data_IF_488594217017
#
_entry.id   IF_488594217017
#
_cell.length_a   1.000
_cell.length_b   1.000
_cell.length_c   1.000
_cell.angle_alpha   90.00
_cell.angle_beta   90.00
_cell.angle_gamma   90.00
#
_symmetry.space_group_name_H-M   'P 1'
#
loop_
_entity.id
_entity.type
_entity.pdbx_description
1 polymer ?
#
# COMPACT_ATOMS: atom_id res chain seq x y z
N UNK A 1 -11.37 -33.90 -5.42
CA UNK A 1 -12.20 -33.12 -4.33
C UNK A 1 -12.12 -32.04 -4.55
N UNK A 2 -13.44 -31.10 -3.64
CA UNK A 2 -13.64 -29.49 -4.31
C UNK A 2 -12.80 -28.72 -2.96
N UNK A 3 -11.51 -28.91 -2.28
CA UNK A 3 -11.35 -28.48 -1.25
C UNK A 3 -11.84 -28.19 0.25
N UNK A 4 -11.52 -27.23 0.90
CA UNK A 4 -11.71 -26.99 2.10
C UNK A 4 -11.82 -25.65 2.62
N UNK A 5 -12.54 -25.26 3.26
CA UNK A 5 -13.10 -23.63 3.41
C UNK A 5 -12.22 -23.42 4.36
N UNK A 6 -11.47 -21.89 4.39
CA UNK A 6 -10.93 -21.70 5.26
C UNK A 6 -11.16 -21.37 6.75
N UNK A 7 -12.17 -20.84 6.66
CA UNK A 7 -12.94 -20.81 8.03
C UNK A 7 -13.15 -22.01 8.69
N UNK A 8 -12.67 -23.25 8.44
CA UNK A 8 -12.72 -24.87 9.18
C UNK A 8 -11.26 -25.00 9.48
N UNK A 9 -10.22 -23.61 9.26
CA UNK A 9 -8.98 -23.93 9.47
C UNK A 9 -8.69 -22.43 10.70
N UNK A 10 -9.18 -21.64 10.05
CA UNK A 10 -8.90 -20.19 11.04
C UNK A 10 -9.94 -19.32 11.56
N UNK A 11 -10.11 -18.86 12.59
CA UNK A 11 -11.13 -18.25 13.39
C UNK A 11 -11.25 -16.74 13.18
N UNK A 12 -11.67 -15.89 11.85
CA UNK A 12 -11.74 -14.77 11.65
C UNK A 12 -13.01 -14.14 12.35
N UNK A 13 -13.01 -12.89 12.70
CA UNK A 13 -14.12 -12.17 13.48
C UNK A 13 -15.24 -12.17 12.49
N UNK A 14 -16.49 -11.79 13.47
CA UNK A 14 -17.76 -11.86 12.79
C UNK A 14 -17.92 -11.06 10.85
N UNK A 15 -18.21 -11.37 10.31
CA UNK A 15 -17.93 -10.56 8.80
C UNK A 15 -16.19 -10.12 8.33
N UNK A 16 -15.63 -10.53 8.79
CA UNK A 16 -14.24 -10.84 8.11
C UNK A 16 -14.39 -11.43 6.86
N UNK A 17 -14.03 -11.10 5.64
CA UNK A 17 -13.02 -11.77 4.66
C UNK A 17 -11.80 -12.10 4.36
N UNK A 18 -11.24 -12.92 3.53
CA UNK A 18 -10.07 -13.06 3.43
C UNK A 18 -9.31 -12.41 2.03
N UNK A 19 -8.74 -11.50 1.92
CA UNK A 19 -8.26 -10.09 1.30
C UNK A 19 -7.14 -10.71 0.29
N UNK A 20 -6.24 -11.49 1.14
CA UNK A 20 -4.81 -11.67 0.35
C UNK A 20 -4.60 -13.09 0.95
N UNK A 21 -3.22 -13.84 0.36
CA UNK A 21 -2.96 -14.86 0.99
C UNK A 21 -1.56 -14.40 -0.09
N UNK A 22 -0.50 -14.54 1.36
CA UNK A 22 1.28 -14.33 1.25
C UNK A 22 1.83 -15.34 1.31
N UNK A 23 2.78 -16.15 0.76
CA UNK A 23 4.10 -16.95 1.02
C UNK A 23 5.46 -16.02 1.47
N UNK A 24 5.31 -15.29 2.55
CA UNK A 24 6.55 -14.84 2.64
C UNK A 24 7.90 -15.99 3.28
N UNK A 25 9.24 -15.80 3.19
CA UNK A 25 10.12 -16.06 3.82
C UNK A 25 10.68 -15.19 4.65
N UNK A 26 11.07 -15.67 6.11
CA UNK A 26 10.82 -15.18 6.89
C UNK A 26 11.71 -13.80 7.42
N UNK A 27 13.18 -13.87 6.79
CA UNK A 27 13.45 -11.95 6.02
C UNK A 27 12.89 -11.54 5.41
N UNK A 28 11.95 -11.92 4.36
CA UNK A 28 11.29 -11.22 2.83
C UNK A 28 10.50 -9.60 3.51
N UNK A 29 10.84 -8.61 3.25
CA UNK A 29 10.21 -7.63 3.43
C UNK A 29 9.00 -7.25 2.42
N UNK A 30 7.86 -6.51 3.21
CA UNK A 30 6.57 -6.05 2.43
C UNK A 30 6.34 -4.93 3.25
N UNK A 31 5.71 -3.62 2.06
CA UNK A 31 4.82 -2.77 3.02
C UNK A 31 3.44 -2.94 3.13
N UNK A 32 3.26 -2.68 4.44
CA UNK A 32 1.52 -3.08 4.89
C UNK A 32 1.06 -1.77 5.05
N UNK A 33 -0.02 -1.59 4.63
CA UNK A 33 -0.81 -0.05 4.58
C UNK A 33 -2.45 -0.25 4.89
N UNK A 34 -2.88 0.46 5.88
CA UNK A 34 -4.04 1.04 5.63
C UNK A 34 -4.63 2.19 4.24
N UNK A 35 -5.77 1.75 4.07
CA UNK A 35 -6.37 2.98 2.49
C UNK A 35 -6.60 3.99 3.00
N UNK A 36 -6.17 4.26 4.93
CA UNK A 36 -6.05 5.87 5.48
C UNK A 36 -5.07 6.07 5.17
N UNK A 37 -4.22 6.08 4.46
CA UNK A 37 -2.57 6.62 4.19
C UNK A 37 -1.19 6.37 5.00
N UNK A 38 -1.69 5.36 6.12
CA UNK A 38 -0.98 4.91 7.22
C UNK A 38 -0.53 3.35 6.77
N UNK A 39 0.85 3.18 7.10
CA UNK A 39 1.53 1.83 7.18
C UNK A 39 2.83 1.26 7.86
N UNK A 40 3.69 0.80 7.08
CA UNK A 40 5.06 0.26 7.87
C UNK A 40 5.47 -0.82 7.12
N UNK A 41 7.02 -1.02 6.84
CA UNK A 41 7.73 -2.24 6.47
C UNK A 41 7.77 -3.33 7.56
N UNK A 42 7.50 -4.36 7.09
CA UNK A 42 7.13 -5.83 7.64
C UNK A 42 7.91 -6.43 7.73
N UNK A 43 8.86 -7.76 8.14
CA UNK A 43 9.35 -8.51 8.08
C UNK A 43 8.49 -10.33 7.81
N UNK A 44 8.62 -10.90 6.41
CA UNK A 44 8.02 -12.21 6.78
C UNK A 44 7.51 -12.77 7.84
N UNK A 45 8.94 -12.92 9.09
CA UNK A 45 8.86 -13.29 10.26
C UNK A 45 7.53 -13.02 10.64
N UNK A 46 7.38 -11.61 11.14
CA UNK A 46 6.43 -10.91 11.63
C UNK A 46 5.00 -11.06 11.08
N UNK A 47 4.59 -11.79 10.06
CA UNK A 47 3.32 -11.70 9.76
C UNK A 47 2.80 -13.35 9.91
N UNK A 48 3.85 -14.21 10.51
CA UNK A 48 3.26 -15.31 10.99
C UNK A 48 2.83 -15.52 12.34
N UNK A 49 1.46 -16.30 12.14
CA UNK A 49 0.69 -16.61 13.52
C UNK A 49 0.39 -18.26 13.81
N UNK A 50 0.50 -18.16 15.11
CA UNK A 50 0.59 -19.71 15.37
C UNK A 50 -0.66 -20.10 16.03
N UNK A 51 -1.92 -18.93 16.39
CA UNK A 51 -3.08 -19.65 16.59
C UNK A 51 -3.84 -19.42 15.41
N UNK A 52 -5.08 -20.02 16.02
CA UNK A 52 -6.02 -19.85 14.80
C UNK A 52 -7.20 -18.67 15.13
N UNK A 53 -6.55 -18.08 16.07
CA UNK A 53 -7.53 -17.01 15.49
C UNK A 53 -6.49 -15.78 15.16
N UNK A 54 -5.33 -16.00 14.67
CA UNK A 54 -4.55 -15.16 13.95
C UNK A 54 -3.57 -13.92 14.47
N UNK A 55 -3.19 -12.82 14.33
CA UNK A 55 -2.16 -11.45 14.69
C UNK A 55 -3.29 -10.65 13.99
N UNK A 56 -3.24 -9.77 15.35
CA UNK A 56 -3.42 -8.21 15.17
C UNK A 56 -2.25 -7.28 14.58
N UNK A 57 -2.10 -7.43 13.02
CA UNK A 57 -1.05 -7.13 12.68
C UNK A 57 -0.80 -5.95 12.55
N UNK A 58 -2.01 -4.96 11.63
CA UNK A 58 -2.05 -3.75 11.24
C UNK A 58 -3.45 -3.40 11.85
N UNK A 59 -3.78 -2.20 12.36
CA UNK A 59 -4.89 -1.37 13.16
C UNK A 59 -5.09 -0.61 12.53
N UNK A 60 -6.51 -0.70 11.89
CA UNK A 60 -7.56 0.20 11.01
C UNK A 60 -7.99 1.39 11.84
N UNK A 61 -8.14 2.12 11.48
CA UNK A 61 -8.56 4.06 11.79
C UNK A 61 -10.45 3.08 10.83
N UNK A 62 -11.35 4.11 11.66
CA UNK A 62 -12.27 4.09 11.38
C UNK A 62 -12.51 4.40 9.71
N UNK A 63 -13.56 3.52 9.42
CA UNK A 63 -13.96 3.22 7.85
C UNK A 63 -12.88 2.84 7.11
N UNK A 64 -11.53 2.86 6.92
CA UNK A 64 -10.29 2.31 6.55
C UNK A 64 -10.22 0.87 6.33
N UNK A 65 -9.62 0.24 5.06
CA UNK A 65 -9.69 -0.82 4.82
C UNK A 65 -8.11 -1.19 5.08
N UNK A 66 -8.05 -2.44 4.93
CA UNK A 66 -6.22 -2.82 4.00
C UNK A 66 -5.75 -2.91 2.97
N UNK A 67 -4.49 -2.38 2.67
CA UNK A 67 -4.27 -2.41 1.48
C UNK A 67 -3.72 -3.63 0.48
N UNK A 68 -3.47 -4.08 -0.31
CA UNK A 68 -2.63 -5.28 -0.96
C UNK A 68 -1.18 -4.98 -0.31
N UNK A 69 -1.06 -6.06 0.19
CA UNK A 69 1.08 -6.04 0.87
C UNK A 69 1.74 -5.99 -0.64
N UNK A 70 2.36 -4.88 -0.44
CA UNK A 70 3.38 -4.78 -1.85
C UNK A 70 4.77 -5.60 -1.28
N UNK A 71 5.47 -6.46 -1.88
CA UNK A 71 6.93 -6.65 -1.51
C UNK A 71 7.68 -5.70 -1.67
N UNK A 72 9.49 -5.87 -0.94
CA UNK A 72 10.06 -4.73 -0.98
C UNK A 72 11.40 -5.63 -0.88
N UNK A 73 11.87 -5.29 -2.34
CA UNK A 73 13.41 -5.68 -2.51
C UNK A 73 14.23 -5.14 -2.14
N UNK A 74 14.51 -3.68 -2.16
CA UNK A 74 15.55 -2.90 -1.28
C UNK A 74 15.07 -2.11 -1.06
N UNK A 75 15.19 -2.24 0.46
CA UNK A 75 14.44 -0.91 1.48
C UNK A 75 15.58 0.67 1.42
N UNK A 76 17.06 0.38 1.00
CA UNK A 76 17.57 1.40 0.58
C UNK A 76 17.25 2.24 -0.71
N UNK A 77 17.41 1.49 -1.44
CA UNK A 77 16.97 2.38 -2.97
C UNK A 77 15.51 2.32 -3.55
N UNK A 78 14.74 1.74 -3.00
CA UNK A 78 13.26 1.46 -3.64
C UNK A 78 12.46 2.54 -3.25
N UNK A 79 11.58 3.07 -3.90
CA UNK A 79 10.88 4.00 -3.36
C UNK A 79 9.47 3.78 -3.46
N UNK A 80 8.61 4.57 -2.13
CA UNK A 80 6.91 4.16 -2.45
C UNK A 80 6.44 5.15 -3.63
N UNK A 81 5.66 4.98 -3.85
CA UNK A 81 4.31 5.77 -4.14
C UNK A 81 3.16 5.27 -4.12
N UNK A 82 1.92 6.50 -3.36
CA UNK A 82 0.76 6.73 -3.06
C UNK A 82 0.03 7.09 -3.78
N UNK A 83 -1.14 6.95 -4.09
CA UNK A 83 -2.07 7.88 -4.96
C UNK A 83 -3.29 7.98 -3.96
N UNK A 84 -3.82 8.76 -4.16
CA UNK A 84 -5.56 9.15 -3.38
C UNK A 84 -6.37 9.09 -4.54
N UNK A 85 -7.69 8.46 -3.93
CA UNK A 85 -9.08 8.79 -4.97
C UNK A 85 -8.81 10.40 -5.27
N UNK A 86 -8.45 11.22 -5.12
CA UNK A 86 -8.22 12.66 -5.36
C UNK A 86 -7.29 12.96 -6.83
N UNK A 87 -6.45 11.47 -6.83
CA UNK A 87 -5.80 11.92 -8.08
C UNK A 87 -4.26 12.76 -7.23
N UNK A 88 -4.24 12.42 -5.95
CA UNK A 88 -2.73 13.01 -5.51
C UNK A 88 -1.83 11.76 -5.45
N UNK A 89 -0.78 12.38 -6.17
CA UNK A 89 0.39 11.18 -5.87
C UNK A 89 1.84 12.07 -5.44
N UNK A 90 2.30 11.18 -4.31
CA UNK A 90 3.18 11.55 -3.87
C UNK A 90 4.42 9.97 -3.78
N UNK A 91 5.78 10.32 -4.27
CA UNK A 91 6.90 9.56 -3.80
C UNK A 91 8.15 9.91 -2.79
N UNK A 92 8.75 8.84 -2.19
CA UNK A 92 9.18 8.86 -1.06
C UNK A 92 10.53 7.93 -0.94
N UNK A 93 11.52 7.97 -0.18
CA UNK A 93 11.97 6.61 -0.39
C UNK A 93 11.94 5.60 0.84
N UNK A 94 11.36 4.34 0.34
CA UNK A 94 11.09 3.50 1.72
C UNK A 94 11.75 3.52 2.65
N UNK A 95 12.63 3.71 2.66
CA UNK A 95 13.90 3.79 4.00
C UNK A 95 12.95 4.87 4.99
N UNK A 96 12.37 6.07 4.42
CA UNK A 96 11.98 6.93 5.65
C UNK A 96 10.61 6.22 5.90
N UNK A 97 10.05 5.31 5.76
CA UNK A 97 9.11 4.53 6.57
C UNK A 97 9.58 3.66 7.57
N UNK A 98 8.88 3.50 8.89
CA UNK A 98 9.38 2.58 9.65
C UNK A 98 9.11 1.67 9.88
N UNK A 99 9.98 0.36 9.93
CA UNK A 99 9.56 -0.92 10.38
C UNK A 99 9.00 -1.48 11.67
N UNK A 100 8.23 -2.30 11.71
CA UNK A 100 7.09 -2.29 12.69
C UNK A 100 6.97 -3.82 12.31
N UNK A 101 6.33 -4.55 13.60
CA UNK A 101 5.74 -6.10 13.32
C UNK A 101 4.94 -5.71 13.52
N UNK A 102 3.79 -4.80 13.87
CA UNK A 102 2.57 -4.59 14.08
C UNK A 102 1.53 -3.04 14.48
N UNK A 103 0.94 -2.31 14.44
CA UNK A 103 0.18 -1.49 14.57
C UNK A 103 -0.65 -0.85 13.68
N UNK A 104 -0.67 0.62 14.06
CA UNK A 104 -1.74 1.20 12.78
C UNK A 104 -0.51 2.04 11.73
N UNK A 105 0.76 1.63 12.13
CA UNK A 105 2.17 2.53 11.21
C UNK A 105 2.41 3.66 11.34
N UNK A 106 3.04 4.41 10.54
CA UNK A 106 3.47 5.89 9.87
C UNK A 106 2.26 6.29 9.04
N UNK A 107 2.32 7.91 9.35
CA UNK A 107 1.70 8.30 7.96
C UNK A 107 2.43 7.96 6.52
N UNK A 108 2.01 7.26 5.45
CA UNK A 108 2.29 7.25 4.50
C UNK A 108 2.34 8.98 3.25
N UNK A 109 1.06 8.63 3.21
CA UNK A 109 0.19 9.61 2.53
C UNK A 109 -0.62 10.43 2.92
N UNK A 110 -0.38 12.16 3.26
CA UNK A 110 -1.66 12.99 4.20
C UNK A 110 -3.02 12.59 3.69
N UNK A 111 -3.98 12.01 4.54
CA UNK A 111 -5.49 12.01 3.92
C UNK A 111 -6.47 12.68 5.46
N UNK A 112 -6.66 13.41 5.20
CA UNK A 112 -8.10 13.95 6.50
C UNK A 112 -8.84 12.73 6.85
N UNK A 113 -8.44 12.59 8.04
CA UNK A 113 -9.26 11.35 9.33
C UNK A 113 -10.57 11.53 8.94
N UNK A 114 -11.43 12.33 8.72
CA UNK A 114 -12.96 12.50 8.72
C UNK A 114 -13.26 11.85 7.58
N UNK A 115 -12.39 12.47 6.00
CA UNK A 115 -12.73 11.90 4.77
C UNK A 115 -12.38 10.67 4.55
N UNK A 116 -11.50 10.02 5.34
CA UNK A 116 -11.35 8.61 5.73
C UNK A 116 -12.49 7.91 5.91
N UNK A 117 -13.39 8.38 6.90
CA UNK A 117 -14.09 7.49 7.43
C UNK A 117 -15.61 7.83 6.92
N UNK A 118 -15.78 9.07 6.23
CA UNK A 118 -16.83 9.54 5.37
C UNK A 118 -16.66 8.76 4.00
N UNK A 119 -15.53 7.99 3.68
CA UNK A 119 -15.00 7.17 2.39
C UNK A 119 -15.44 8.50 1.32
N UNK A 120 -14.77 9.77 1.75
CA UNK A 120 -14.68 10.72 0.55
C UNK A 120 -13.19 10.43 -0.01
N UNK A 121 -12.24 10.61 0.81
CA UNK A 121 -11.03 10.23 0.14
C UNK A 121 -10.17 9.53 1.32
N UNK A 122 -9.46 8.23 0.15
CA UNK A 122 -8.92 7.73 0.88
C UNK A 122 -7.65 7.20 -0.21
N UNK A 123 -6.30 6.39 0.39
CA UNK A 123 -5.50 6.09 -0.82
C UNK A 123 -5.95 5.06 -1.46
N UNK A 124 -5.95 5.10 -2.71
CA UNK A 124 -6.58 4.26 -4.11
C UNK A 124 -5.31 2.84 -3.92
N UNK A 125 -3.86 3.53 -4.10
CA UNK A 125 -3.07 2.46 -4.02
C UNK A 125 -1.71 2.72 -3.99
N UNK A 126 -0.88 1.46 -3.85
CA UNK A 126 1.05 1.18 -3.77
C UNK A 126 1.43 1.01 -4.11
N UNK A 127 2.33 1.89 -4.83
CA UNK A 127 3.57 0.91 -5.27
C UNK A 127 5.05 0.96 -4.67
N UNK A 128 5.72 -0.32 -4.94
CA UNK A 128 7.08 0.03 -4.57
C UNK A 128 7.94 0.02 -5.60
N UNK A 129 8.70 0.98 -6.25
CA UNK A 129 9.25 1.08 -7.48
C UNK A 129 11.14 1.21 -7.21
N UNK A 130 11.42 0.07 -7.92
CA UNK A 130 12.92 0.37 -8.02
C UNK A 130 13.77 1.82 -9.05
N UNK A 131 14.59 1.60 -8.60
CA UNK A 131 15.46 2.96 -9.02
C UNK A 131 15.34 2.67 -10.86
N UNK A 132 14.83 4.06 -11.35
CA UNK A 132 14.82 4.28 -12.80
C UNK A 132 13.70 3.10 -13.59
N UNK A 133 12.40 2.75 -12.70
CA UNK A 133 11.56 2.22 -13.19
C UNK A 133 10.37 2.60 -13.76
N UNK A 134 9.48 2.63 -14.29
CA UNK A 134 8.71 3.37 -15.08
C UNK A 134 7.24 2.92 -14.08
N UNK A 135 6.10 4.14 -13.31
CA UNK A 135 5.38 4.25 -12.63
C UNK A 135 4.11 4.21 -13.41
N UNK A 136 3.21 3.56 -14.07
CA UNK A 136 2.02 3.13 -14.87
C UNK A 136 0.65 3.77 -13.65
N UNK A 137 0.35 4.45 -13.73
CA UNK A 137 -1.48 4.41 -13.62
C UNK A 137 -2.07 4.58 -14.18
N UNK A 138 -3.01 3.59 -14.14
CA UNK A 138 -4.21 2.74 -14.52
C UNK A 138 -5.13 3.99 -14.21
N UNK A 139 -6.49 4.12 -15.28
CA UNK A 139 -7.18 5.38 -14.65
C UNK A 139 -8.46 4.66 -16.06
N UNK A 140 -9.26 3.88 -15.96
CA UNK A 140 -10.39 3.20 -16.50
C UNK A 140 -9.88 2.73 -17.48
N UNK A 141 -9.81 3.02 -18.47
CA UNK A 141 -9.26 2.71 -19.98
C UNK A 141 -8.14 3.47 -20.69
N UNK A 142 -7.66 4.27 -19.89
CA UNK A 142 -6.24 5.09 -20.15
C UNK A 142 -4.98 4.74 -18.81
N UNK A 143 -3.91 4.72 -19.20
CA UNK A 143 -2.87 4.78 -18.36
C UNK A 143 -2.14 6.13 -18.90
N UNK A 144 -1.19 6.27 -17.66
CA UNK A 144 -0.10 7.44 -17.60
C UNK A 144 0.96 6.77 -17.31
N UNK A 145 2.00 6.77 -17.98
CA UNK A 145 3.39 6.59 -17.23
C UNK A 145 4.19 7.58 -17.08
N UNK A 146 4.45 7.77 -15.82
CA UNK A 146 5.90 8.38 -15.12
C UNK A 146 6.93 7.71 -15.16
N UNK A 147 8.02 8.55 -16.16
CA UNK A 147 9.13 7.79 -16.40
C UNK A 147 10.23 8.98 -15.18
N UNK A 148 11.21 8.53 -15.11
CA UNK A 148 12.27 9.70 -13.69
C UNK A 148 11.83 10.98 -13.94
N UNK A 149 12.79 11.61 -15.11
CA UNK A 149 11.99 12.51 -15.23
C UNK A 149 10.28 13.32 -14.44
N UNK A 150 9.22 12.61 -15.08
CA UNK A 150 8.02 13.33 -14.62
C UNK A 150 8.52 13.03 -13.10
N UNK A 151 8.67 11.57 -13.13
CA UNK A 151 8.44 11.26 -11.38
C UNK A 151 9.11 12.37 -10.28
N UNK A 152 10.04 13.77 -10.56
CA UNK A 152 10.40 14.40 -10.02
C UNK A 152 9.45 14.99 -9.57
N UNK A 153 8.99 15.73 -10.48
CA UNK A 153 7.85 16.22 -9.77
C UNK A 153 6.63 15.95 -8.23
N UNK A 154 6.77 14.56 -8.32
CA UNK A 154 6.00 13.66 -7.66
C UNK A 154 6.80 13.65 -6.10
N UNK A 155 8.22 13.45 -6.31
CA UNK A 155 8.86 13.51 -5.13
C UNK A 155 8.59 14.64 -4.07
N UNK A 156 9.00 13.73 -2.72
CA UNK A 156 8.25 15.15 -1.39
C UNK A 156 8.79 14.20 -0.08
N UNK A 157 8.71 14.89 0.88
CA UNK A 157 8.90 14.48 1.98
C UNK A 157 7.49 13.23 2.42
N UNK A 158 7.92 12.19 3.12
CA UNK A 158 6.92 11.04 3.79
C UNK A 158 5.53 12.10 4.20
N UNK A 159 4.30 11.60 4.26
CA UNK A 159 3.22 12.02 4.91
C UNK A 159 2.64 13.41 4.42
N UNK A 160 3.38 13.96 3.06
CA UNK A 160 2.69 14.96 2.63
C UNK A 160 1.36 14.70 2.01
N UNK A 161 0.48 15.97 1.64
CA UNK A 161 -0.33 15.96 0.89
C UNK A 161 -0.28 15.13 -0.67
N UNK A 162 1.14 14.77 -1.18
CA UNK A 162 1.23 14.24 -2.61
C UNK A 162 0.87 16.06 -3.41
N UNK A 163 1.28 15.92 -4.98
CA UNK A 163 1.04 17.00 -5.90
C UNK A 163 0.00 15.88 -6.63
N UNK A 164 -0.88 17.06 -7.22
CA UNK A 164 -2.06 16.03 -8.12
C UNK A 164 -1.44 16.00 -9.34
N UNK A 165 -2.45 14.48 -9.97
CA UNK A 165 -1.87 14.45 -11.22
C UNK A 165 -2.44 15.24 -12.38
N UNK A 166 -2.44 14.99 -13.01
CA UNK A 166 -2.59 15.74 -14.64
C UNK A 166 -4.41 15.61 -14.53
N UNK A 167 -4.73 16.44 -15.29
CA UNK A 167 -6.64 16.46 -15.41
C UNK A 167 -6.61 15.14 -16.48
N UNK A 168 -7.55 14.49 -16.01
CA UNK A 168 -7.91 13.28 -16.78
C UNK A 168 -7.41 11.79 -16.49
N UNK A 169 -6.59 12.06 -15.10
CA UNK A 169 -5.98 11.15 -14.39
C UNK A 169 -5.95 10.84 -13.51
N UNK A 170 -6.57 11.46 -12.80
CA UNK A 170 -7.12 11.78 -11.23
C UNK A 170 -7.92 10.81 -10.52
N UNK A 171 -9.03 9.82 -11.67
CA UNK A 171 -9.73 8.69 -10.89
C UNK A 171 -8.92 7.55 -11.37
N UNK A 172 -7.62 7.43 -10.37
CA UNK A 172 -6.92 6.07 -10.23
C UNK A 172 -7.41 5.24 -10.02
N UNK A 173 -7.10 3.96 -10.57
CA UNK A 173 -7.99 2.25 -9.89
C UNK A 173 -6.45 1.68 -9.50
N UNK A 174 -5.54 1.61 -9.92
CA UNK A 174 -4.47 0.87 -9.59
C UNK A 174 -3.13 1.81 -10.45
N UNK A 175 -2.08 1.19 -9.65
CA UNK A 175 -0.93 1.48 -9.87
C UNK A 175 0.39 0.25 -10.43
N UNK A 176 0.75 0.27 -11.51
CA UNK A 176 1.68 -0.96 -12.12
C UNK A 176 3.25 -0.45 -12.07
N UNK A 177 4.23 -1.21 -11.81
CA UNK A 177 5.88 -0.83 -11.86
C UNK A 177 6.17 -1.69 -13.50
N UNK A 178 6.68 -1.16 -14.08
CA UNK A 178 7.41 -1.56 -15.32
C UNK A 178 8.83 -1.71 -14.86
N UNK A 179 9.44 -2.48 -14.61
CA UNK A 179 11.21 -2.51 -14.58
C UNK A 179 11.34 -2.18 -15.83
N UNK A 180 12.77 -1.67 -15.75
CA UNK A 180 14.23 -1.07 -17.09
C UNK A 180 13.97 -2.24 -17.66
N UNK A 181 13.93 -2.10 -18.57
CA UNK A 181 14.26 -2.96 -19.87
C UNK A 181 15.94 -3.55 -19.77
#
# INVERSE_FOLDING_TARGET
GQGEPLTGRLTPPPGATFECVLLPDDSALYVIASDAGYGFVVKGEDLQAKNKAGKALLSLPTGALVVPPKPLANREEDWLAAVTTEGRLLLFPVRDLPQLGKGKGNKIIGIPGERVASREEYLTDLAVLPVGATLVLQAGKRTLSLKADDLEHYKGERGRRGNKLPRGFQRVDNLLVEPLA
#
